data_IF_442013290407
#
_entry.id   IF_442013290407
#
_cell.length_a   1.000
_cell.length_b   1.000
_cell.length_c   1.000
_cell.angle_alpha   90.00
_cell.angle_beta   90.00
_cell.angle_gamma   90.00
#
_symmetry.space_group_name_H-M   'P 1'
#
loop_
_entity.id
_entity.type
_entity.pdbx_description
1 polymer ?
#
# COMPACT_ATOMS: atom_id res chain seq x y z
N UNK A 1 17.62 -7.60 4.01
CA UNK A 1 17.06 -7.10 5.24
C UNK A 1 15.69 -6.97 5.24
N UNK A 2 15.02 -7.67 5.96
CA UNK A 2 13.73 -7.35 6.50
C UNK A 2 13.48 -6.91 8.06
N UNK A 3 13.18 -5.72 7.88
CA UNK A 3 12.75 -4.68 9.32
C UNK A 3 11.65 -4.15 9.27
N UNK A 4 11.33 -4.18 10.74
CA UNK A 4 9.97 -3.39 11.28
C UNK A 4 10.57 -2.30 12.26
N UNK A 5 10.37 -1.32 11.77
CA UNK A 5 11.06 0.22 12.39
C UNK A 5 10.25 1.27 12.69
N UNK A 6 10.60 1.76 13.74
CA UNK A 6 9.96 3.27 13.95
C UNK A 6 10.86 4.58 13.18
N UNK A 7 10.51 5.55 13.10
CA UNK A 7 10.78 6.86 12.12
C UNK A 7 12.59 6.76 11.92
N UNK A 8 12.65 6.79 13.81
CA UNK A 8 14.21 7.17 14.50
C UNK A 8 15.33 5.84 13.85
N UNK A 9 14.80 4.51 13.61
CA UNK A 9 15.17 3.61 13.96
C UNK A 9 15.77 3.61 12.30
N UNK A 10 14.39 3.78 11.14
CA UNK A 10 14.67 3.84 10.03
C UNK A 10 15.90 4.44 9.72
N UNK A 11 16.14 5.51 10.20
CA UNK A 11 17.00 7.11 9.75
C UNK A 11 18.42 6.26 10.12
N UNK A 12 18.27 5.92 11.44
CA UNK A 12 19.98 5.00 12.11
C UNK A 12 20.12 4.14 11.18
N UNK A 13 19.58 3.11 10.73
CA UNK A 13 19.84 2.32 9.71
C UNK A 13 20.84 2.53 8.74
N UNK A 14 19.79 3.80 8.00
CA UNK A 14 20.68 4.21 7.22
C UNK A 14 21.61 4.88 7.05
N UNK A 15 21.70 5.80 8.14
CA UNK A 15 23.33 6.47 8.51
C UNK A 15 24.34 5.15 8.68
N UNK A 16 23.82 4.39 9.45
CA UNK A 16 25.23 3.29 9.78
C UNK A 16 25.50 2.42 8.70
N UNK A 17 24.39 2.21 7.74
CA UNK A 17 25.16 1.28 6.60
C UNK A 17 26.10 2.51 5.92
N UNK A 18 25.59 3.40 5.48
CA UNK A 18 26.22 4.99 5.18
C UNK A 18 28.03 4.84 5.59
N UNK A 19 27.53 5.08 7.14
CA UNK A 19 29.23 5.06 8.00
C UNK A 19 29.74 4.04 7.30
N UNK A 20 29.13 2.55 7.91
CA UNK A 20 29.98 1.20 7.30
C UNK A 20 30.57 0.99 5.81
N UNK A 21 30.08 1.75 5.09
CA UNK A 21 30.14 2.06 3.91
C UNK A 21 29.82 0.49 2.78
N UNK A 22 28.63 0.02 3.72
CA UNK A 22 27.60 -1.14 2.80
C UNK A 22 26.77 -0.90 2.49
N UNK A 23 26.73 -1.26 0.95
CA UNK A 23 25.34 -1.28 0.62
C UNK A 23 24.80 -3.04 0.28
N UNK A 24 23.99 -3.30 1.49
CA UNK A 24 23.29 -4.50 1.06
C UNK A 24 22.33 -4.67 -0.40
N UNK A 25 22.06 -5.80 -0.55
CA UNK A 25 21.69 -6.01 -2.43
C UNK A 25 20.21 -5.57 -2.32
N UNK A 26 19.26 -5.56 -0.87
CA UNK A 26 18.57 -4.94 -0.70
C UNK A 26 17.85 -4.51 0.43
N UNK A 27 17.27 -3.23 1.30
CA UNK A 27 16.61 -3.25 2.31
C UNK A 27 14.79 -3.24 1.84
N UNK A 28 14.24 -3.94 2.78
CA UNK A 28 12.95 -4.00 2.80
C UNK A 28 12.17 -4.28 3.94
N UNK A 29 11.55 -2.92 4.06
CA UNK A 29 10.26 -2.54 5.81
C UNK A 29 9.13 -3.60 5.38
N UNK A 30 8.84 -4.60 6.10
CA UNK A 30 7.89 -4.99 6.46
C UNK A 30 6.55 -4.36 6.89
N UNK A 31 6.78 -3.40 7.81
CA UNK A 31 5.94 -2.62 8.64
C UNK A 31 6.71 -1.42 9.20
N UNK A 32 6.36 -0.08 9.19
CA UNK A 32 6.67 1.15 9.92
C UNK A 32 7.00 2.07 8.49
N UNK A 33 7.85 3.55 9.69
CA UNK A 33 7.80 4.63 8.82
C UNK A 33 8.68 4.79 7.57
N UNK A 34 9.21 3.81 6.56
CA UNK A 34 9.99 4.03 5.47
C UNK A 34 8.74 4.07 4.82
N UNK A 35 7.80 4.78 5.25
CA UNK A 35 6.63 4.89 3.63
C UNK A 35 6.28 6.45 3.88
N UNK A 36 6.60 7.22 5.04
CA UNK A 36 6.37 8.29 5.69
C UNK A 36 6.68 9.63 4.94
N UNK A 37 6.28 10.88 4.80
CA UNK A 37 6.95 12.00 3.75
C UNK A 37 8.56 12.34 4.89
N UNK A 38 8.55 12.07 6.17
CA UNK A 38 9.52 12.36 7.19
C UNK A 38 10.46 11.68 6.87
N UNK A 39 10.50 10.33 6.31
CA UNK A 39 11.27 9.84 6.14
C UNK A 39 12.39 9.70 5.11
N UNK A 40 11.90 10.25 3.62
CA UNK A 40 12.45 10.90 2.72
C UNK A 40 12.96 12.30 3.22
N UNK A 41 11.92 12.86 3.75
CA UNK A 41 13.00 14.42 4.39
C UNK A 41 14.68 14.15 5.03
N UNK A 42 14.20 13.28 6.15
CA UNK A 42 15.05 12.99 7.00
C UNK A 42 16.60 12.41 6.24
N UNK A 43 16.47 11.32 5.55
CA UNK A 43 17.19 10.66 4.32
C UNK A 43 17.82 10.83 3.18
N UNK A 44 17.12 11.90 2.84
CA UNK A 44 17.33 12.31 1.37
C UNK A 44 17.53 11.70 0.51
N UNK A 45 18.54 11.91 -0.42
CA UNK A 45 19.31 10.78 -1.24
C UNK A 45 19.56 9.04 -0.93
N UNK A 46 20.35 9.33 0.70
CA UNK A 46 20.92 8.41 1.19
C UNK A 46 19.33 7.04 1.65
N UNK A 47 18.16 7.55 1.60
CA UNK A 47 17.02 6.92 1.66
C UNK A 47 16.05 6.21 0.40
N UNK A 48 17.11 6.94 -0.86
CA UNK A 48 16.52 6.13 -2.40
C UNK A 48 16.85 4.46 -2.03
N UNK A 49 16.04 3.67 -3.19
CA UNK A 49 15.90 2.54 -3.13
C UNK A 49 15.93 1.79 -2.22
N UNK A 50 15.49 1.87 -1.18
CA UNK A 50 15.08 1.39 0.10
C UNK A 50 13.38 1.01 -0.62
N UNK A 51 12.94 -0.04 0.54
CA UNK A 51 11.68 -0.80 -0.27
C UNK A 51 10.84 -1.02 0.83
N UNK A 52 9.95 -0.77 0.76
CA UNK A 52 8.79 -1.28 1.65
C UNK A 52 7.40 -1.77 1.43
N UNK A 53 6.75 -2.85 2.38
CA UNK A 53 5.61 -3.40 2.70
C UNK A 53 4.76 -2.22 2.28
N UNK A 54 3.53 -2.33 1.69
CA UNK A 54 1.93 -1.59 1.87
C UNK A 54 1.02 -1.78 1.50
N UNK A 55 -0.04 -1.41 2.23
CA UNK A 55 -1.39 -2.46 1.76
C UNK A 55 -1.69 -1.50 0.70
N UNK A 56 -1.66 -0.53 0.08
CA UNK A 56 -1.90 0.67 -0.76
C UNK A 56 -1.21 1.80 -1.09
N UNK A 57 -1.06 2.32 -2.31
CA UNK A 57 -0.24 3.77 -2.70
C UNK A 57 -1.09 3.99 -3.86
N UNK A 58 -1.08 5.18 -4.01
CA UNK A 58 -1.89 6.13 -4.97
C UNK A 58 -1.12 5.61 -6.60
N UNK A 59 0.28 5.08 -6.28
CA UNK A 59 1.16 4.54 -7.84
C UNK A 59 0.07 3.51 -8.36
N UNK A 60 -0.75 2.82 -7.74
CA UNK A 60 -1.93 1.72 -8.09
C UNK A 60 -2.55 2.67 -9.66
N UNK A 61 -2.40 3.82 -9.31
CA UNK A 61 -3.34 4.28 -10.27
C UNK A 61 -2.96 4.33 -11.87
N UNK A 62 -1.75 3.99 -11.83
CA UNK A 62 -0.47 3.97 -13.10
C UNK A 62 -1.57 2.76 -13.83
N UNK A 63 -1.91 1.78 -13.24
CA UNK A 63 -1.99 0.31 -14.05
C UNK A 63 -4.02 0.47 -14.18
N UNK A 64 -4.79 0.65 -12.38
CA UNK A 64 -6.05 1.16 -12.55
C UNK A 64 -6.36 2.23 -12.35
N UNK A 65 -7.18 3.00 -13.97
CA UNK A 65 -7.82 4.40 -13.83
C UNK A 65 -8.53 4.27 -12.31
N UNK A 66 -9.46 3.47 -11.98
CA UNK A 66 -10.21 3.61 -10.98
C UNK A 66 -9.94 4.27 -9.75
N UNK A 67 -8.14 3.92 -9.06
CA UNK A 67 -7.88 4.38 -8.23
C UNK A 67 -7.33 6.06 -8.26
N UNK A 68 -7.62 6.22 -9.69
CA UNK A 68 -7.14 7.82 -9.77
C UNK A 68 -8.77 8.56 -9.78
N UNK A 69 -9.67 8.24 -10.44
CA UNK A 69 -10.76 8.48 -10.68
C UNK A 69 -11.38 8.61 -8.96
N UNK A 70 -11.25 7.59 -8.09
CA UNK A 70 -12.13 8.00 -6.75
C UNK A 70 -10.74 8.94 -5.84
N UNK A 71 -9.95 8.82 -6.17
CA UNK A 71 -8.55 9.69 -5.49
C UNK A 71 -9.07 11.22 -5.67
N UNK A 72 -9.38 11.38 -7.22
CA UNK A 72 -9.59 12.53 -7.74
C UNK A 72 -11.26 13.41 -7.01
N UNK A 73 -12.32 12.40 -6.76
CA UNK A 73 -13.07 12.81 -5.71
C UNK A 73 -12.87 13.41 -4.57
N UNK A 74 -12.13 12.54 -4.06
CA UNK A 74 -11.59 12.28 -2.58
C UNK A 74 -10.90 13.85 -2.34
N UNK A 75 -9.48 13.66 -3.48
CA UNK A 75 -8.99 15.30 -3.67
C UNK A 75 -10.10 16.11 -3.79
N UNK A 76 -11.19 15.91 -4.31
CA UNK A 76 -11.99 17.49 -4.36
C UNK A 76 -12.36 17.97 -3.05
N UNK A 77 -12.88 16.99 -2.11
CA UNK A 77 -13.48 16.90 -1.08
C UNK A 77 -12.52 17.30 0.14
N UNK A 78 -11.59 16.75 0.13
CA UNK A 78 -10.73 17.09 1.67
C UNK A 78 -9.19 17.67 1.44
N UNK A 79 -9.43 18.08 -0.36
CA UNK A 79 -8.06 18.71 -0.37
C UNK A 79 -6.68 17.99 -0.08
N UNK A 80 -6.89 16.77 -0.32
CA UNK A 80 -5.74 15.86 -0.08
C UNK A 80 -5.87 14.55 -0.76
N UNK A 81 -4.51 13.66 -1.27
CA UNK A 81 -4.46 12.37 -1.93
C UNK A 81 -5.05 11.16 -0.72
N UNK A 82 -5.53 10.16 -1.03
CA UNK A 82 -6.19 8.99 -0.36
C UNK A 82 -4.72 8.65 0.10
N UNK A 83 -4.62 7.89 1.22
CA UNK A 83 -3.45 7.26 1.88
C UNK A 83 -4.02 5.69 1.83
N UNK A 84 -3.31 5.08 2.78
CA UNK A 84 -3.88 3.26 2.85
C UNK A 84 -5.02 3.66 3.72
N UNK A 85 -5.24 4.63 4.89
CA UNK A 85 -6.19 4.33 5.74
C UNK A 85 -7.13 4.26 4.51
N UNK A 86 -7.30 5.92 4.50
CA UNK A 86 -8.69 6.11 3.43
C UNK A 86 -8.87 5.14 2.59
N UNK A 87 -7.96 4.27 1.67
CA UNK A 87 -8.29 3.26 0.91
C UNK A 87 -9.20 2.04 1.28
N UNK A 88 -8.50 2.03 2.69
CA UNK A 88 -9.01 0.58 3.12
C UNK A 88 -10.70 1.41 4.32
N UNK A 89 -10.60 1.98 4.43
CA UNK A 89 -11.95 2.71 5.03
C UNK A 89 -13.20 2.75 4.13
N UNK A 90 -12.42 3.81 2.59
CA UNK A 90 -13.07 3.65 1.59
C UNK A 90 -13.74 1.98 1.06
N UNK A 91 -13.00 0.52 0.95
CA UNK A 91 -13.28 -0.30 0.77
C UNK A 91 -14.31 -0.45 1.57
N UNK A 92 -13.82 -0.65 2.90
CA UNK A 92 -15.23 -1.41 4.25
C UNK A 92 -16.14 -1.40 4.18
N UNK A 93 -16.38 0.73 3.56
CA UNK A 93 -17.82 1.20 3.79
C UNK A 93 -18.77 1.09 2.34
N UNK A 94 -17.69 0.47 1.79
CA UNK A 94 -18.05 -0.21 -0.11
C UNK A 94 -19.25 -1.14 0.28
N UNK A 95 -18.08 -2.07 0.94
CA UNK A 95 -18.36 -3.48 0.87
C UNK A 95 -19.46 -3.74 1.82
N UNK A 96 -19.69 -3.10 3.02
CA UNK A 96 -20.97 -2.64 4.20
C UNK A 96 -22.20 -2.52 3.40
N UNK A 97 -22.15 -1.61 2.29
CA UNK A 97 -23.05 -0.84 1.97
C UNK A 97 -23.59 -1.68 0.52
N UNK A 98 -22.82 -2.35 -0.07
CA UNK A 98 -23.79 -3.37 -0.87
C UNK A 98 -23.96 -4.72 -0.06
N UNK A 99 -23.73 -5.27 0.91
CA UNK A 99 -23.68 -6.35 2.10
C UNK A 99 -25.64 -5.65 2.30
N UNK A 100 -25.27 -4.49 2.47
CA UNK A 100 -26.39 -4.09 3.58
C UNK A 100 -27.66 -4.29 2.21
N UNK A 101 -27.25 -3.60 0.85
CA UNK A 101 -28.17 -3.86 -0.15
C UNK A 101 -28.84 -5.04 -0.73
N UNK A 102 -27.90 -5.88 -0.42
CA UNK A 102 -28.82 -7.39 -1.16
C UNK A 102 -29.05 -8.15 0.52
N UNK A 103 -29.16 -7.64 1.00
CA UNK A 103 -29.60 -8.53 2.86
C UNK A 103 -31.44 -8.14 2.56
N UNK A 104 -31.38 -6.47 1.66
CA UNK A 104 -32.82 -6.22 1.90
C UNK A 104 -33.45 -6.02 2.81
N UNK A 105 -32.85 -5.72 4.48
CA UNK A 105 -33.17 -5.87 5.95
C UNK A 105 -32.14 -5.27 6.68
N UNK A 106 -32.56 -4.89 7.56
CA UNK A 106 -31.69 -4.04 8.56
C UNK A 106 -31.58 -5.28 9.91
N UNK A 107 -32.21 -6.16 9.71
CA UNK A 107 -32.02 -7.25 10.41
C UNK A 107 -30.75 -7.97 10.91
N UNK A 108 -29.68 -8.03 12.20
CA UNK A 108 -28.72 -8.32 12.05
C UNK A 108 -28.09 -10.12 11.28
N UNK A 109 -29.26 -10.83 11.05
CA UNK A 109 -28.87 -11.99 10.93
C UNK A 109 -29.10 -11.75 9.51
N UNK A 110 -30.09 -11.22 9.13
CA UNK A 110 -29.42 -11.28 7.15
C UNK A 110 -28.26 -10.32 6.51
N UNK A 111 -27.38 -9.52 7.31
CA UNK A 111 -26.62 -8.60 7.24
C UNK A 111 -25.52 -9.28 7.48
N UNK A 112 -25.41 -10.30 8.82
CA UNK A 112 -24.53 -11.65 8.60
C UNK A 112 -24.71 -11.97 7.62
N UNK A 113 -25.27 -12.61 7.20
CA UNK A 113 -25.96 -13.46 6.14
C UNK A 113 -25.12 -13.14 4.54
N UNK A 114 -25.47 -11.71 4.19
CA UNK A 114 -25.28 -10.83 3.15
C UNK A 114 -23.90 -11.11 3.56
N UNK A 115 -22.96 -10.26 4.07
CA UNK A 115 -22.19 -10.07 4.43
C UNK A 115 -20.95 -11.38 4.29
N UNK A 116 -21.40 -12.50 4.51
CA UNK A 116 -20.56 -13.69 4.82
C UNK A 116 -20.51 -14.26 3.16
N UNK A 117 -21.55 -13.76 2.22
CA UNK A 117 -22.05 -14.30 1.11
C UNK A 117 -21.18 -12.99 0.19
N UNK A 118 -20.47 -12.36 0.38
CA UNK A 118 -19.50 -11.14 0.06
C UNK A 118 -18.97 -11.95 -1.28
N UNK A 119 -18.89 -11.38 -2.58
CA UNK A 119 -18.13 -11.72 -3.88
C UNK A 119 -17.97 -11.05 -4.89
N UNK A 120 -16.96 -9.74 -4.03
CA UNK A 120 -16.42 -8.38 -5.08
C UNK A 120 -15.80 -8.62 -6.13
N UNK A 121 -15.50 -8.68 -7.42
CA UNK A 121 -14.18 -8.84 -7.95
C UNK A 121 -13.17 -7.14 -7.70
N UNK A 122 -11.82 -7.96 -8.05
CA UNK A 122 -11.05 -7.10 -7.90
C UNK A 122 -10.96 -5.48 -8.98
N UNK A 123 -11.90 -5.83 -9.93
CA UNK A 123 -11.65 -4.85 -10.91
C UNK A 123 -12.53 -3.75 -10.25
N UNK A 124 -13.48 -3.92 -9.27
CA UNK A 124 -13.95 -3.09 -8.91
C UNK A 124 -13.72 -1.81 -7.45
N UNK A 125 -12.59 -2.66 -7.10
CA UNK A 125 -11.97 -2.29 -5.59
C UNK A 125 -10.68 -1.25 -5.95
N UNK A 126 -10.60 -0.22 -5.35
CA UNK A 126 -9.09 0.64 -5.53
C UNK A 126 -7.72 -0.19 -4.54
N UNK A 127 -8.53 -1.01 -4.22
CA UNK A 127 -7.29 -1.94 -3.74
C UNK A 127 -6.46 -3.21 -4.56
N UNK A 128 -5.38 -3.70 -3.88
CA UNK A 128 -4.47 -4.20 -5.46
C UNK A 128 -4.95 -5.52 -5.22
N UNK A 129 -6.39 -6.03 -4.16
CA UNK A 129 -7.14 -7.23 -4.00
C UNK A 129 -7.37 -8.02 -5.56
N UNK A 130 -7.06 -9.26 -5.73
CA UNK A 130 -8.18 -10.16 -6.89
C UNK A 130 -9.50 -9.97 -6.61
N UNK A 131 -10.41 -9.69 -5.27
CA UNK A 131 -11.27 -9.23 -4.86
C UNK A 131 -11.63 -9.38 -3.44
N UNK A 132 -13.05 -9.80 -2.85
CA UNK A 132 -13.30 -9.62 -1.38
C UNK A 132 -14.58 -11.09 -1.87
N UNK A 133 -13.68 -12.24 -0.79
CA UNK A 133 -14.69 -12.85 -0.29
C UNK A 133 -14.19 -13.39 0.62
N UNK A 134 -14.99 -13.71 1.83
CA UNK A 134 -14.85 -14.32 3.16
C UNK A 134 -14.28 -15.55 3.16
N UNK A 135 -13.59 -15.94 3.68
CA UNK A 135 -13.44 -17.43 4.50
C UNK A 135 -13.88 -17.81 5.93
N UNK A 136 -14.10 -18.95 6.46
CA UNK A 136 -14.82 -19.49 7.22
C UNK A 136 -14.03 -18.40 8.99
N UNK A 137 -13.02 -17.70 8.71
CA UNK A 137 -12.73 -17.16 9.35
C UNK A 137 -13.23 -15.80 9.29
N UNK A 138 -13.91 -15.25 8.54
CA UNK A 138 -14.11 -14.14 7.69
C UNK A 138 -12.74 -13.06 7.57
N UNK A 139 -11.91 -14.04 7.01
CA UNK A 139 -10.70 -12.87 6.48
C UNK A 139 -11.04 -13.51 4.71
N UNK A 140 -10.52 -11.76 4.05
CA UNK A 140 -10.80 -11.67 2.47
C UNK A 140 -9.32 -12.47 2.12
N UNK A 141 -10.20 -13.90 1.46
CA UNK A 141 -8.53 -14.51 1.22
C UNK A 141 -8.30 -13.70 -0.34
N UNK A 142 -8.53 -13.12 -0.92
CA UNK A 142 -7.60 -11.88 -1.67
C UNK A 142 -7.06 -11.23 -1.29
N UNK A 143 -7.22 -10.69 -0.25
CA UNK A 143 -6.41 -9.71 0.28
C UNK A 143 -4.66 -9.86 0.00
N UNK A 144 -4.64 -8.77 -0.61
CA UNK A 144 -2.72 -8.99 -0.81
C UNK A 144 -2.41 -6.97 -0.43
N UNK A 145 -0.59 -7.01 -0.78
CA UNK A 145 0.09 -5.80 -0.47
C UNK A 145 0.69 -5.39 -1.51
N UNK A 146 1.21 -4.70 -1.83
CA UNK A 146 2.62 -4.27 -2.84
C UNK A 146 3.55 -3.70 -1.86
N UNK A 147 4.43 -3.85 -2.89
CA UNK A 147 5.86 -3.14 -2.46
C UNK A 147 6.45 -1.98 -2.87
N UNK A 148 6.48 -0.98 -2.21
CA UNK A 148 7.05 -0.15 -2.57
C UNK A 148 8.55 0.33 -2.89
N UNK A 149 9.60 0.89 -4.01
CA UNK A 149 10.81 1.52 -3.35
C UNK A 149 10.86 3.08 -3.54
N UNK A 150 12.01 3.23 -3.07
CA UNK A 150 11.80 5.12 -3.16
C UNK A 150 12.96 5.12 -4.57
N UNK A 151 12.22 5.62 -5.45
CA UNK A 151 12.51 5.83 -6.54
C UNK A 151 12.66 7.69 -7.20
N UNK A 152 13.68 8.06 -7.27
CA UNK A 152 13.63 9.74 -7.71
C UNK A 152 13.16 10.54 -6.72
N UNK A 153 13.19 10.08 -5.61
CA UNK A 153 12.93 10.71 -4.20
C UNK A 153 11.07 10.92 -4.38
N UNK A 154 10.97 9.41 -4.38
CA UNK A 154 9.39 9.40 -4.25
C UNK A 154 8.88 7.62 -4.04
N UNK A 155 8.12 7.24 -2.77
CA UNK A 155 7.71 6.48 -3.03
C UNK A 155 6.75 5.41 -4.83
N UNK A 156 8.08 5.04 -4.92
CA UNK A 156 6.98 4.13 -6.02
C UNK A 156 6.40 2.64 -6.17
N UNK A 157 5.56 2.08 -6.24
CA UNK A 157 5.08 0.79 -6.65
C UNK A 157 5.61 0.00 -7.64
N UNK A 158 6.44 -1.14 -7.03
CA UNK A 158 7.13 -1.96 -8.05
C UNK A 158 7.14 -3.28 -7.80
N UNK A 159 5.92 -3.74 -7.22
CA UNK A 159 4.99 -4.60 -6.92
C UNK A 159 3.70 -4.60 -6.63
N UNK A 160 3.30 -6.18 -6.75
CA UNK A 160 3.43 -6.56 -8.05
C UNK A 160 3.27 -6.01 -9.64
N UNK A 161 3.89 -6.82 -10.41
CA UNK A 161 4.54 -6.17 -11.51
C UNK A 161 3.61 -5.71 -12.29
N UNK A 162 2.21 -6.38 -12.13
CA UNK A 162 0.81 -6.55 -13.18
C UNK A 162 -0.11 -5.25 -12.89
N UNK A 163 0.21 -4.12 -11.44
CA UNK A 163 -0.01 -3.40 -11.16
C UNK A 163 1.40 -2.16 -10.68
N UNK A 164 2.35 -2.14 -10.94
CA UNK A 164 4.15 -1.80 -10.87
C UNK A 164 3.67 -0.21 -11.93
N UNK A 165 4.00 0.74 -10.71
CA UNK A 165 4.42 2.03 -11.45
C UNK A 165 6.19 2.42 -12.40
N UNK A 166 6.47 1.19 -11.50
CA UNK A 166 8.19 1.94 -11.92
C UNK A 166 8.37 0.53 -11.84
N UNK A 167 9.71 -0.17 -12.43
CA UNK A 167 10.12 -1.39 -12.44
C UNK A 167 11.23 -1.37 -11.28
N UNK A 168 11.57 -2.81 -10.69
CA UNK A 168 12.35 -2.48 -9.41
C UNK A 168 13.73 -2.17 -9.35
N UNK A 169 14.22 -1.27 -8.77
CA UNK A 169 15.71 -1.13 -8.51
C UNK A 169 16.21 -2.38 -8.05
N UNK A 170 17.01 -3.41 -8.96
CA UNK A 170 17.64 -4.68 -7.88
C UNK A 170 19.02 -4.52 -8.28
N UNK A 171 20.74 -5.15 -7.72
CA UNK A 171 20.69 -4.70 -6.31
C UNK A 171 20.37 -2.98 -6.05
N UNK A 172 20.28 -2.70 -5.05
CA UNK A 172 20.23 -1.30 -4.65
C UNK A 172 21.92 -0.73 -4.94
N UNK A 173 22.28 0.53 -5.66
CA UNK A 173 23.20 0.59 -6.32
C UNK A 173 24.01 1.16 -4.95
N UNK A 174 25.24 1.57 -5.25
CA UNK A 174 26.35 2.00 -3.92
C UNK A 174 26.13 3.31 -3.87
N UNK A 175 26.41 3.81 -2.72
CA UNK A 175 26.52 4.90 -2.44
C UNK A 175 27.17 5.75 -3.16
N UNK A 176 28.46 5.65 -3.68
CA UNK A 176 28.77 6.87 -4.55
C UNK A 176 28.14 6.76 -5.81
N UNK A 177 26.67 5.91 -6.21
CA UNK A 177 25.93 5.67 -7.48
C UNK A 177 24.78 6.47 -7.31
N UNK A 178 24.35 6.78 -6.10
CA UNK A 178 22.93 7.01 -5.85
C UNK A 178 22.50 8.70 -6.67
#
# INVERSE_FOLDING_TARGET
MIGANYLVDAVLIVRTLKEMRWTPQAFMAHAGFTTVPDFLQATGRDGWYFMARAPWALGIAARKPLVARVNDLYRRKYNADMDEVVARAFTGMLTLADALNRAGSTAPAAIQAALRETKIPGAQLIMPWQGIEFDQYGQNKHAAGIMTQILDGQYKVVWPFEIAEAPIVWPMPAWDRR
#
